data_IF_436549581093
#
_entry.id   IF_436549581093
#
_cell.length_a   1.000
_cell.length_b   1.000
_cell.length_c   1.000
_cell.angle_alpha   90.00
_cell.angle_beta   90.00
_cell.angle_gamma   90.00
#
_symmetry.space_group_name_H-M   'P 1'
#
loop_
_entity.id
_entity.type
_entity.pdbx_description
1 polymer ?
#
# COMPACT_ATOMS: atom_id res chain seq x y z
N UNK A 1 -15.53 -9.39 -5.42
CA UNK A 1 -15.72 -8.41 -5.16
C UNK A 1 -17.62 -7.77 -5.64
N UNK A 2 -17.20 -7.44 -7.12
CA UNK A 2 -18.78 -7.08 -7.63
C UNK A 2 -19.97 -8.24 -7.17
N UNK A 3 -20.12 -9.56 -7.08
CA UNK A 3 -20.78 -10.40 -6.62
C UNK A 3 -21.56 -9.73 -4.95
N UNK A 4 -20.46 -9.93 -4.10
CA UNK A 4 -20.51 -9.66 -2.70
C UNK A 4 -21.09 -8.68 -2.39
N UNK A 5 -20.51 -7.51 -3.04
CA UNK A 5 -21.17 -5.62 -2.68
C UNK A 5 -21.81 -5.30 -3.58
N UNK A 6 -22.37 -5.50 -4.41
CA UNK A 6 -23.77 -5.49 -5.30
C UNK A 6 -24.74 -4.60 -4.99
N UNK A 7 -24.71 -5.17 -3.68
CA UNK A 7 -25.85 -4.78 -2.94
C UNK A 7 -25.60 -3.32 -1.98
N UNK A 8 -24.42 -2.98 -1.69
CA UNK A 8 -23.65 -2.34 -1.02
C UNK A 8 -24.14 -3.08 0.48
N UNK A 9 -23.98 -2.41 1.44
CA UNK A 9 -23.71 -3.21 2.93
C UNK A 9 -25.56 -3.40 3.27
N UNK A 10 -26.52 -3.42 2.12
CA UNK A 10 -27.47 -3.62 2.78
C UNK A 10 -27.82 -5.42 2.54
N UNK A 11 -27.12 -5.96 1.61
CA UNK A 11 -27.71 -7.14 1.48
C UNK A 11 -26.00 -7.61 1.07
N UNK A 12 -25.51 -8.53 2.53
CA UNK A 12 -23.81 -9.03 2.20
C UNK A 12 -24.31 -10.62 1.95
N UNK A 13 -23.86 -10.94 1.19
CA UNK A 13 -23.89 -12.02 0.44
C UNK A 13 -22.74 -12.51 1.15
N UNK A 14 -22.88 -13.89 1.82
CA UNK A 14 -21.81 -14.84 2.76
C UNK A 14 -21.17 -15.99 1.89
N UNK A 15 -21.64 -16.08 0.93
CA UNK A 15 -21.48 -17.51 0.40
C UNK A 15 -20.69 -17.17 -1.22
N UNK A 16 -19.66 -17.07 -1.86
CA UNK A 16 -18.99 -17.32 -2.99
C UNK A 16 -19.67 -18.58 -3.55
N UNK A 17 -20.79 -18.53 -4.60
CA UNK A 17 -21.13 -19.81 -5.34
C UNK A 17 -19.88 -20.63 -6.35
N UNK A 18 -20.61 -21.72 -6.10
CA UNK A 18 -19.42 -22.65 -6.29
C UNK A 18 -18.84 -22.58 -7.86
N UNK A 19 -19.49 -22.49 -8.48
CA UNK A 19 -19.10 -21.55 -10.00
C UNK A 19 -18.24 -20.41 -10.26
N UNK A 20 -18.20 -19.97 -9.23
CA UNK A 20 -16.83 -18.65 -8.97
C UNK A 20 -15.98 -19.09 -7.83
N UNK A 21 -16.27 -19.93 -7.04
CA UNK A 21 -15.00 -20.04 -5.99
C UNK A 21 -13.85 -21.11 -6.16
N UNK A 22 -14.61 -21.86 -6.34
CA UNK A 22 -13.49 -23.44 -7.11
C UNK A 22 -12.74 -22.58 -8.39
N UNK A 23 -12.72 -22.54 -9.70
CA UNK A 23 -11.90 -21.93 -10.29
C UNK A 23 -11.21 -20.53 -9.72
N UNK A 24 -11.71 -19.76 -9.45
CA UNK A 24 -10.44 -18.64 -8.35
C UNK A 24 -9.93 -19.19 -7.56
N UNK A 25 -10.52 -20.32 -6.50
CA UNK A 25 -9.84 -20.77 -5.65
C UNK A 25 -8.41 -21.45 -6.02
N UNK A 26 -8.32 -21.72 -7.20
CA UNK A 26 -8.07 -22.84 -8.02
C UNK A 26 -6.79 -22.26 -8.84
N UNK A 27 -7.05 -20.76 -9.38
CA UNK A 27 -5.84 -19.77 -9.57
C UNK A 27 -5.23 -19.20 -8.55
N UNK A 28 -5.93 -18.80 -7.43
CA UNK A 28 -5.31 -18.02 -6.68
C UNK A 28 -4.47 -19.07 -6.16
N UNK A 29 -4.41 -20.50 -5.91
CA UNK A 29 -3.48 -21.40 -5.06
C UNK A 29 -2.06 -21.27 -6.26
N UNK A 30 -2.59 -21.68 -7.75
CA UNK A 30 -1.78 -21.45 -8.53
C UNK A 30 -0.50 -20.21 -8.86
N UNK A 31 -0.97 -19.39 -8.51
CA UNK A 31 -0.70 -17.45 -8.39
C UNK A 31 -0.22 -17.28 -6.95
N UNK A 32 -0.06 -18.39 -5.76
CA UNK A 32 0.08 -18.05 -4.51
C UNK A 32 0.09 -16.99 -4.00
N UNK A 33 -0.99 -16.71 -4.24
CA UNK A 33 -2.31 -15.14 -4.11
C UNK A 33 -3.64 -15.46 -2.94
N UNK A 34 -4.03 -15.00 -2.31
CA UNK A 34 -5.21 -15.19 -1.59
C UNK A 34 -6.06 -15.09 -2.46
N UNK A 35 -7.96 -16.09 -2.46
CA UNK A 35 -8.52 -15.59 -3.16
C UNK A 35 -9.68 -14.25 -3.04
N UNK A 36 -9.00 -13.45 -2.76
CA UNK A 36 -9.87 -12.07 -3.01
C UNK A 36 -8.76 -11.01 -3.67
N UNK A 37 -9.36 -9.80 -4.53
CA UNK A 37 -8.81 -8.77 -4.87
C UNK A 37 -7.99 -8.30 -4.27
N UNK A 38 -6.29 -8.74 -4.92
CA UNK A 38 -5.28 -7.14 -3.93
C UNK A 38 -4.71 -6.26 -5.22
N UNK A 39 -3.82 -5.74 -4.65
CA UNK A 39 -3.34 -4.29 -5.01
C UNK A 39 -2.95 -4.98 -6.87
N UNK A 40 -2.16 -6.16 -6.51
CA UNK A 40 -1.58 -6.66 -7.46
C UNK A 40 -2.55 -7.06 -8.53
N UNK A 41 -3.53 -7.52 -8.09
CA UNK A 41 -4.67 -7.56 -9.45
C UNK A 41 -5.01 -6.41 -9.77
N UNK A 42 -5.78 -5.35 -9.03
CA UNK A 42 -6.28 -4.14 -9.41
C UNK A 42 -5.59 -2.98 -10.23
N UNK A 43 -4.24 -2.82 -9.53
CA UNK A 43 -2.93 -1.45 -9.55
C UNK A 43 -2.70 -2.34 -10.91
N UNK A 44 -1.52 -3.44 -10.59
CA UNK A 44 -0.25 -3.76 -11.51
C UNK A 44 -1.09 -4.45 -12.25
N UNK A 45 -2.05 -5.19 -12.67
CA UNK A 45 -2.52 -5.83 -13.73
C UNK A 45 -3.82 -5.08 -14.71
N UNK A 46 -4.06 -4.39 -13.66
CA UNK A 46 -5.14 -3.58 -14.52
C UNK A 46 -5.16 -2.67 -15.27
N UNK A 47 -4.26 -2.18 -16.26
CA UNK A 47 -4.23 -1.40 -16.62
C UNK A 47 -4.12 -1.62 -18.28
N UNK A 48 -3.66 -0.64 -19.11
CA UNK A 48 -3.44 -0.62 -21.16
C UNK A 48 -3.55 0.66 -21.23
N UNK A 49 -2.36 0.38 -22.39
CA UNK A 49 -2.33 1.53 -23.05
C UNK A 49 -3.47 1.96 -23.95
N UNK A 50 -3.76 2.58 -24.37
CA UNK A 50 -5.03 3.01 -25.44
C UNK A 50 -4.18 2.96 -26.53
N UNK A 51 -3.22 3.97 -27.11
CA UNK A 51 -2.79 3.46 -28.06
C UNK A 51 -1.04 3.04 -27.63
N UNK A 52 -0.87 1.99 -28.38
CA UNK A 52 0.08 0.94 -27.82
C UNK A 52 1.53 2.25 -28.34
N UNK A 53 1.59 3.29 -29.18
CA UNK A 53 2.48 4.09 -30.18
C UNK A 53 2.65 5.49 -29.38
N UNK A 54 1.89 5.85 -28.54
CA UNK A 54 1.27 7.07 -28.48
C UNK A 54 2.08 7.61 -26.98
N UNK A 55 2.34 8.91 -26.00
CA UNK A 55 2.89 9.19 -25.47
C UNK A 55 2.27 10.74 -24.71
N UNK A 56 2.04 10.37 -23.65
CA UNK A 56 1.77 11.37 -22.30
C UNK A 56 0.02 10.83 -22.66
N UNK A 57 -0.63 10.66 -21.47
CA UNK A 57 -1.79 10.93 -21.09
C UNK A 57 -2.71 9.42 -21.67
N UNK A 58 -1.90 8.54 -21.62
CA UNK A 58 -2.28 7.74 -22.88
C UNK A 58 -2.85 5.74 -22.00
N UNK A 59 -3.11 5.90 -20.49
CA UNK A 59 -3.45 5.06 -19.82
C UNK A 59 -5.08 4.72 -19.40
N UNK A 60 -5.54 3.73 -19.28
CA UNK A 60 -6.79 3.02 -19.25
C UNK A 60 -6.64 1.75 -18.05
N UNK A 61 -7.71 1.62 -17.22
CA UNK A 61 -8.05 0.40 -16.66
C UNK A 61 -8.53 -0.57 -17.68
N UNK A 62 -8.34 -2.32 -17.05
CA UNK A 62 -9.43 -3.10 -17.89
C UNK A 62 -10.54 -3.08 -17.29
N UNK A 63 -10.51 -3.36 -16.25
CA UNK A 63 -11.79 -3.09 -15.20
C UNK A 63 -12.20 -2.65 -14.52
N UNK A 64 -13.32 -1.62 -14.58
CA UNK A 64 -13.76 -0.73 -13.31
C UNK A 64 -14.87 -1.21 -12.18
N UNK A 65 -14.89 -1.15 -11.08
CA UNK A 65 -16.05 -1.30 -10.20
C UNK A 65 -17.94 -0.69 -10.90
N UNK A 66 -18.96 -1.17 -10.40
CA UNK A 66 -19.62 -0.44 -10.39
C UNK A 66 -19.67 0.86 -9.61
N UNK A 67 -20.49 2.20 -9.99
CA UNK A 67 -20.24 3.64 -9.81
C UNK A 67 -19.62 4.81 -11.03
N UNK A 68 -19.17 4.06 -12.32
CA UNK A 68 -18.93 4.99 -13.23
C UNK A 68 -17.47 5.26 -13.48
N UNK A 69 -17.18 6.22 -14.20
CA UNK A 69 -15.85 6.46 -14.21
C UNK A 69 -14.53 6.93 -13.05
N UNK A 70 -15.64 7.14 -11.94
CA UNK A 70 -14.82 7.41 -10.64
C UNK A 70 -14.30 6.44 -9.60
N UNK A 71 -13.63 5.77 -10.62
CA UNK A 71 -12.28 4.83 -9.38
C UNK A 71 -11.03 4.42 -10.41
N UNK A 72 -11.21 5.12 -11.75
CA UNK A 72 -9.94 4.69 -12.90
C UNK A 72 -8.90 5.82 -12.23
N UNK A 73 -9.15 6.88 -11.66
CA UNK A 73 -7.95 7.71 -11.32
C UNK A 73 -7.69 7.62 -10.16
N UNK A 74 -7.72 6.65 -8.96
CA UNK A 74 -7.19 6.22 -7.74
C UNK A 74 -5.95 4.75 -8.54
N UNK A 75 -6.73 4.04 -9.28
CA UNK A 75 -5.92 2.74 -9.81
C UNK A 75 -4.85 3.12 -10.59
N UNK A 76 -4.99 4.60 -11.86
CA UNK A 76 -4.11 4.77 -12.62
C UNK A 76 -3.11 5.53 -11.81
N UNK A 77 -3.25 6.47 -10.77
CA UNK A 77 -2.37 6.97 -9.78
C UNK A 77 -1.63 6.35 -9.37
N UNK A 78 -2.58 5.24 -8.64
CA UNK A 78 -1.48 4.01 -7.56
C UNK A 78 -0.26 3.19 -8.51
N UNK A 79 -0.58 3.46 -9.97
CA UNK A 79 0.25 2.83 -10.85
C UNK A 79 1.22 3.24 -11.14
N UNK A 80 0.76 5.16 -11.15
CA UNK A 80 1.87 6.09 -11.65
C UNK A 80 2.64 5.96 -10.49
N UNK A 81 2.24 5.92 -9.42
CA UNK A 81 3.22 6.18 -8.56
C UNK A 81 4.31 5.10 -8.66
N UNK A 82 3.49 3.60 -8.60
CA UNK A 82 4.63 2.72 -8.78
C UNK A 82 5.49 2.76 -9.58
N UNK A 83 5.18 3.01 -10.93
CA UNK A 83 5.90 3.30 -12.10
C UNK A 83 7.32 4.08 -11.60
N UNK A 84 6.79 5.71 -10.87
CA UNK A 84 7.97 6.66 -10.50
C UNK A 84 8.97 6.05 -9.28
N UNK A 85 8.61 4.92 -8.93
CA UNK A 85 9.48 4.38 -7.92
C UNK A 85 10.85 3.34 -8.81
N UNK A 86 10.49 3.04 -10.12
CA UNK A 86 11.29 2.01 -10.61
C UNK A 86 12.53 2.22 -10.68
N UNK A 87 13.32 3.75 -10.77
CA UNK A 87 14.38 3.73 -11.05
C UNK A 87 14.98 3.56 -9.48
N UNK A 88 14.33 3.99 -8.53
CA UNK A 88 14.86 3.76 -6.89
C UNK A 88 14.95 1.60 -6.18
N UNK A 89 13.91 1.40 -7.24
CA UNK A 89 13.65 0.22 -6.98
C UNK A 89 15.18 -0.55 -7.93
N UNK A 90 15.89 -0.24 -8.74
CA UNK A 90 16.77 -0.35 -9.49
C UNK A 90 18.19 -0.47 -9.37
N UNK A 91 18.16 0.75 -8.29
CA UNK A 91 19.47 1.34 -7.67
C UNK A 91 19.82 0.27 -6.50
N UNK A 92 18.50 -0.66 -5.96
CA UNK A 92 18.99 -1.42 -4.80
C UNK A 92 20.13 -2.04 -5.35
N UNK A 93 19.84 -2.99 -6.05
CA UNK A 93 21.38 -3.89 -6.45
C UNK A 93 22.69 -3.07 -6.26
N UNK A 94 22.60 -2.23 -6.80
CA UNK A 94 24.32 -1.20 -6.71
C UNK A 94 24.12 -0.69 -5.47
N UNK A 95 23.44 -0.51 -4.71
CA UNK A 95 23.57 -0.05 -3.23
C UNK A 95 24.30 -1.47 -2.18
N UNK A 96 23.53 -2.63 -2.84
CA UNK A 96 23.84 -3.98 -2.12
C UNK A 96 25.16 -4.22 -2.76
N UNK A 97 25.45 -3.91 -3.51
CA UNK A 97 27.42 -3.92 -4.12
C UNK A 97 28.17 -3.14 -3.77
N UNK A 98 28.03 -1.86 -3.76
CA UNK A 98 28.24 -0.88 -3.27
C UNK A 98 28.96 -1.18 -1.76
N UNK A 99 27.77 -1.44 -0.75
CA UNK A 99 28.38 -2.07 0.21
C UNK A 99 29.33 -3.19 0.77
N UNK A 100 29.00 -3.82 -0.37
CA UNK A 100 29.85 -5.32 -0.17
C UNK A 100 31.46 -5.18 -0.75
N UNK A 101 31.58 -4.17 -1.27
CA UNK A 101 32.70 -3.89 -2.25
C UNK A 101 32.84 -2.51 -1.89
N UNK A 102 32.51 -1.87 -1.11
CA UNK A 102 33.34 -0.21 -0.72
C UNK A 102 33.18 0.29 -1.36
N UNK A 103 32.31 0.74 -2.06
CA UNK A 103 31.92 1.58 -3.50
C UNK A 103 31.74 2.59 -3.28
N UNK A 104 31.87 4.06 -2.25
CA UNK A 104 31.25 5.01 -1.55
C UNK A 104 30.82 6.03 -2.57
N UNK A 105 31.33 6.23 -4.12
CA UNK A 105 30.87 6.93 -4.83
C UNK A 105 29.61 6.70 -5.68
N UNK A 106 29.23 5.48 -6.01
CA UNK A 106 28.63 4.16 -6.59
C UNK A 106 27.16 4.50 -5.23
N UNK A 107 27.24 4.73 -4.21
CA UNK A 107 26.39 4.02 -3.02
C UNK A 107 26.24 5.56 -2.96
N UNK A 108 26.33 6.90 -2.87
CA UNK A 108 25.64 7.66 -3.06
C UNK A 108 25.40 7.85 -4.01
N UNK A 109 25.51 8.16 -5.14
CA UNK A 109 24.55 8.26 -6.47
C UNK A 109 23.56 7.23 -6.42
N UNK A 110 23.27 6.48 -5.89
CA UNK A 110 22.36 5.21 -5.90
C UNK A 110 21.32 5.63 -4.86
N UNK A 111 21.58 6.08 -3.82
CA UNK A 111 21.06 6.81 -2.62
C UNK A 111 20.57 8.34 -3.37
N UNK A 112 20.75 8.72 -4.11
CA UNK A 112 20.21 10.31 -4.87
C UNK A 112 19.02 9.62 -5.56
N UNK A 113 19.41 8.52 -6.33
CA UNK A 113 18.04 7.59 -7.12
C UNK A 113 17.20 7.48 -6.38
N UNK A 114 17.78 7.09 -5.20
CA UNK A 114 16.47 6.25 -4.45
C UNK A 114 15.38 7.98 -3.87
N UNK A 115 16.17 8.51 -3.46
CA UNK A 115 15.49 9.79 -3.47
C UNK A 115 14.86 10.42 -4.00
N UNK A 116 15.55 10.66 -5.05
CA UNK A 116 14.65 11.38 -6.26
C UNK A 116 13.41 10.72 -6.96
N UNK A 117 13.38 9.39 -6.82
CA UNK A 117 12.00 8.39 -6.59
C UNK A 117 11.26 8.08 -6.32
N UNK A 118 11.55 8.98 -4.53
CA UNK A 118 10.40 8.84 -3.70
C UNK A 118 9.84 10.24 -3.70
N UNK A 119 10.73 11.09 -4.20
CA UNK A 119 10.12 12.53 -4.75
C UNK A 119 9.30 12.55 -5.77
N UNK A 120 9.53 11.51 -7.15
CA UNK A 120 8.71 11.92 -8.12
C UNK A 120 7.43 10.67 -7.49
N UNK A 121 7.60 9.61 -6.98
CA UNK A 121 6.67 9.24 -6.45
C UNK A 121 5.01 10.12 -5.78
N UNK A 122 5.61 10.50 -4.75
CA UNK A 122 4.81 11.70 -4.23
C UNK A 122 4.40 12.85 -5.39
N UNK A 123 5.29 13.54 -6.52
CA UNK A 123 4.82 14.42 -7.93
C UNK A 123 3.67 13.56 -8.17
N UNK A 124 3.67 11.79 -8.63
CA UNK A 124 2.80 11.27 -9.14
C UNK A 124 1.41 11.11 -8.38
N UNK A 125 2.20 11.26 -7.20
CA UNK A 125 0.14 10.81 -5.78
C UNK A 125 -0.34 11.94 -6.59
N UNK A 126 0.46 13.63 -6.56
CA UNK A 126 -0.59 14.73 -6.79
C UNK A 126 -1.43 14.79 -7.80
N UNK A 127 -1.38 13.93 -8.72
CA UNK A 127 -2.58 13.53 -9.71
C UNK A 127 -4.02 13.07 -9.19
N UNK A 128 -3.88 12.62 -8.34
CA UNK A 128 -5.38 12.17 -7.55
C UNK A 128 -6.09 13.30 -7.84
N UNK A 129 -5.55 14.44 -7.41
CA UNK A 129 -6.57 15.77 -7.24
C UNK A 129 -7.65 15.82 -8.83
N UNK A 130 -6.22 15.94 -10.22
CA UNK A 130 -6.66 15.86 -11.49
C UNK A 130 -7.91 14.71 -11.77
N UNK A 131 -7.47 13.76 -11.46
CA UNK A 131 -8.60 12.25 -12.17
C UNK A 131 -9.44 11.60 -10.73
N UNK A 132 -9.12 12.53 -9.43
CA UNK A 132 -10.28 11.76 -8.33
C UNK A 132 -10.77 12.85 -7.67
N UNK A 133 -12.90 12.66 -7.58
CA UNK A 133 -12.93 13.77 -6.93
C UNK A 133 -13.67 12.98 -5.53
N UNK A 134 -13.50 13.64 -3.86
CA UNK A 134 -13.75 13.25 -2.89
C UNK A 134 -14.95 12.39 -2.87
N UNK A 135 -16.41 12.72 -3.45
CA UNK A 135 -17.48 12.00 -3.50
C UNK A 135 -16.97 10.40 -3.62
N UNK A 136 -16.52 10.03 -4.90
CA UNK A 136 -16.01 8.95 -5.12
C UNK A 136 -15.30 8.04 -4.87
N UNK A 137 -14.69 8.05 -4.44
CA UNK A 137 -13.36 7.32 -3.42
C UNK A 137 -14.38 6.60 -2.08
N UNK A 138 -15.54 7.01 -1.72
CA UNK A 138 -16.34 6.03 -0.91
C UNK A 138 -17.10 4.77 -1.42
N UNK A 139 -17.64 5.07 -2.84
CA UNK A 139 -17.81 3.80 -3.97
C UNK A 139 -16.27 2.51 -3.50
N UNK A 140 -15.68 2.94 -4.08
CA UNK A 140 -14.22 2.43 -4.33
C UNK A 140 -13.81 1.97 -2.80
N UNK A 141 -14.05 2.45 -1.74
CA UNK A 141 -14.18 2.32 -0.32
C UNK A 141 -14.88 0.95 0.12
N UNK A 142 -16.34 0.23 -0.54
CA UNK A 142 -17.44 -0.46 -0.54
C UNK A 142 -16.62 -1.41 -1.24
N UNK A 143 -16.22 -1.61 -2.45
CA UNK A 143 -15.81 -2.32 -3.27
C UNK A 143 -14.51 -2.81 -2.95
N UNK A 144 -13.63 -2.03 -2.17
CA UNK A 144 -12.31 -2.59 -1.47
C UNK A 144 -12.49 -3.37 -0.18
N UNK A 145 -13.17 -2.88 0.39
CA UNK A 145 -13.58 -3.60 1.94
C UNK A 145 -13.62 -4.89 1.52
N UNK A 146 -13.17 -5.49 2.32
CA UNK A 146 -12.78 -7.12 3.20
C UNK A 146 -13.65 -7.78 3.73
N UNK A 147 -13.86 -9.10 3.95
CA UNK A 147 -14.65 -9.61 5.37
C UNK A 147 -13.73 -10.28 6.17
N UNK A 148 -12.46 -10.14 6.52
CA UNK A 148 -11.51 -9.67 7.78
C UNK A 148 -11.77 -8.47 8.87
N UNK A 149 -12.09 -8.66 9.69
CA UNK A 149 -12.35 -8.13 10.69
C UNK A 149 -13.86 -7.48 10.48
N UNK A 150 -14.37 -7.59 9.30
CA UNK A 150 -15.96 -7.07 8.96
C UNK A 150 -16.99 -7.24 9.68
N UNK A 151 -17.58 -6.37 10.55
CA UNK A 151 -18.78 -6.27 11.33
C UNK A 151 -20.15 -6.47 10.29
N UNK A 152 -20.22 -6.56 9.26
CA UNK A 152 -20.96 -7.22 8.39
C UNK A 152 -21.03 -8.94 8.33
N UNK A 153 -19.71 -8.67 7.82
CA UNK A 153 -19.03 -10.80 7.47
C UNK A 153 -17.96 -10.96 8.74
N UNK A 154 -18.20 -11.08 9.87
CA UNK A 154 -17.72 -11.19 10.85
C UNK A 154 -17.17 -12.75 11.14
N UNK A 155 -17.90 -13.48 10.37
CA UNK A 155 -17.15 -14.86 10.30
C UNK A 155 -16.38 -15.28 8.88
N UNK A 156 -16.65 -14.55 8.23
CA UNK A 156 -15.95 -14.65 6.63
C UNK A 156 -16.88 -15.23 5.40
N UNK A 157 -15.95 -15.02 4.87
CA UNK A 157 -16.73 -15.46 3.22
C UNK A 157 -16.71 -16.82 2.77
N UNK A 158 -17.75 -18.04 2.97
CA UNK A 158 -17.78 -19.30 2.37
C UNK A 158 -17.69 -19.28 0.92
N UNK A 159 -16.42 -19.76 0.77
CA UNK A 159 -16.25 -20.48 -1.01
C UNK A 159 -16.84 -21.89 -1.10
N UNK A 160 -18.17 -21.88 -1.72
CA UNK A 160 -18.68 -23.04 -2.01
C UNK A 160 -18.18 -24.06 -3.12
N UNK A 161 -17.72 -25.07 -2.06
CA UNK A 161 -17.18 -26.39 -3.11
C UNK A 161 -15.92 -26.09 -3.06
N UNK A 162 -15.12 -25.34 -2.00
CA UNK A 162 -13.54 -25.30 -1.57
C UNK A 162 -13.26 -25.56 -0.46
N UNK A 163 -13.74 -24.81 0.58
CA UNK A 163 -14.04 -24.56 1.88
C UNK A 163 -15.27 -24.75 2.80
N UNK A 164 -15.19 -25.49 3.84
CA UNK A 164 -16.93 -26.16 4.32
C UNK A 164 -16.81 -25.12 5.65
N UNK A 165 -15.84 -24.05 6.17
CA UNK A 165 -15.92 -23.15 7.01
C UNK A 165 -16.02 -21.76 6.27
N UNK A 166 -16.08 -20.47 6.92
CA UNK A 166 -15.82 -19.17 6.53
C UNK A 166 -14.59 -18.97 6.62
N UNK A 167 -13.96 -18.13 4.90
CA UNK A 167 -12.71 -17.93 5.26
C UNK A 167 -12.76 -16.51 5.51
N UNK A 168 -11.25 -15.87 6.36
CA UNK A 168 -11.31 -14.25 6.37
C UNK A 168 -10.31 -13.88 5.20
N UNK A 169 -9.99 -12.77 4.98
CA UNK A 169 -9.35 -12.61 4.14
C UNK A 169 -9.01 -10.54 4.23
N UNK A 170 -8.48 -10.03 3.93
CA UNK A 170 -7.71 -8.39 3.88
C UNK A 170 -8.25 -7.76 2.63
N UNK A 171 -8.90 -6.77 2.76
CA UNK A 171 -9.13 -6.01 1.53
C UNK A 171 -7.65 -5.24 0.84
N UNK A 172 -7.73 -4.96 -0.53
CA UNK A 172 -7.48 -4.37 -1.11
C UNK A 172 -6.43 -3.12 -0.37
N UNK A 173 -5.09 -2.73 0.02
CA UNK A 173 -4.77 -1.69 0.22
C UNK A 173 -3.18 -1.01 0.17
N UNK A 174 -2.96 -0.13 0.04
CA UNK A 174 -1.54 0.19 -0.47
C UNK A 174 -0.39 -0.57 0.62
N UNK A 175 -0.90 -0.72 1.55
CA UNK A 175 0.09 -1.64 2.45
C UNK A 175 0.66 -2.60 2.06
N UNK A 176 -0.38 -3.04 0.59
CA UNK A 176 -0.13 -4.25 -0.40
C UNK A 176 0.83 -4.29 -1.49
N UNK A 177 1.35 -2.98 -1.37
CA UNK A 177 2.79 -2.35 -2.19
C UNK A 177 3.81 -2.61 -1.65
N UNK A 178 4.74 -3.89 -2.64
CA UNK A 178 5.99 -3.97 -2.63
C UNK A 178 6.58 -2.87 -2.25
N UNK A 179 6.57 -1.60 -3.43
CA UNK A 179 7.84 -1.41 -3.68
C UNK A 179 7.71 0.13 -1.94
N UNK A 180 6.91 0.32 -1.49
CA UNK A 180 7.12 0.49 0.23
C UNK A 180 7.98 -0.09 0.97
N UNK A 181 7.24 -1.33 0.70
CA UNK A 181 8.11 -2.05 1.99
C UNK A 181 9.55 -2.41 1.20
N UNK A 182 9.82 -2.25 0.14
CA UNK A 182 11.07 -2.41 -0.32
C UNK A 182 12.31 -1.01 -0.07
N UNK A 183 11.70 -0.13 -0.05
CA UNK A 183 11.96 1.00 0.98
C UNK A 183 12.25 0.91 2.08
N UNK A 184 11.48 0.82 3.18
CA UNK A 184 11.51 0.74 4.29
C UNK A 184 12.73 -0.54 4.71
N UNK A 185 12.57 -1.35 4.16
CA UNK A 185 13.74 -2.81 4.66
C UNK A 185 15.13 -2.00 3.80
N UNK A 186 15.09 -1.59 2.96
CA UNK A 186 16.43 -0.82 2.12
C UNK A 186 17.01 -0.34 3.53
N UNK A 187 16.26 0.77 3.88
CA UNK A 187 16.33 1.95 4.32
C UNK A 187 16.38 1.44 6.11
N UNK A 188 16.72 0.00 6.80
CA UNK A 188 16.58 -0.19 7.85
C UNK A 188 15.15 0.37 8.82
N UNK A 189 14.22 0.65 7.85
CA UNK A 189 13.46 1.08 8.64
C UNK A 189 12.53 0.15 9.21
N UNK A 190 12.50 -0.13 11.00
CA UNK A 190 11.45 -1.35 11.62
C UNK A 190 10.55 -0.60 12.08
N UNK A 191 9.37 -1.24 11.82
CA UNK A 191 8.18 -1.08 12.20
C UNK A 191 7.99 -2.18 13.49
N UNK A 192 7.93 -1.70 15.02
CA UNK A 192 8.13 -2.73 15.57
C UNK A 192 6.50 -2.92 16.36
N UNK A 193 6.64 -3.97 17.07
CA UNK A 193 5.11 -4.61 17.86
C UNK A 193 4.68 -3.64 18.68
N UNK A 194 5.97 -2.89 19.47
CA UNK A 194 5.73 -2.08 20.48
C UNK A 194 4.72 -0.79 19.96
N UNK A 195 5.29 -0.60 18.75
CA UNK A 195 4.66 0.54 18.00
C UNK A 195 2.78 0.13 17.67
N UNK A 196 2.47 -1.09 17.96
CA UNK A 196 0.94 -1.47 17.64
C UNK A 196 0.88 -2.41 16.54
N UNK A 197 -0.55 -2.41 16.20
CA UNK A 197 -0.74 -3.36 15.33
C UNK A 197 0.00 -3.47 13.93
N UNK A 198 0.98 -2.51 13.68
CA UNK A 198 1.20 -1.92 12.17
C UNK A 198 2.89 -2.85 11.55
N UNK A 199 3.35 -3.08 12.46
CA UNK A 199 4.23 -4.17 11.66
C UNK A 199 3.86 -5.65 11.49
N UNK A 200 3.03 -6.06 12.31
CA UNK A 200 2.14 -7.83 12.01
C UNK A 200 1.37 -6.84 11.15
N UNK A 201 0.57 -6.00 10.42
CA UNK A 201 0.00 -5.51 9.87
C UNK A 201 0.53 -5.71 8.37
N UNK A 202 1.72 -5.24 8.26
CA UNK A 202 2.41 -4.88 7.25
C UNK A 202 3.35 -6.74 6.78
N UNK A 203 3.62 -7.31 7.76
CA UNK A 203 3.86 -8.81 7.70
C UNK A 203 3.22 -9.71 6.62
N UNK A 204 1.53 -9.64 7.47
CA UNK A 204 0.82 -10.40 6.44
C UNK A 204 0.26 -9.70 5.36
N UNK A 205 0.78 -8.15 5.19
CA UNK A 205 0.19 -7.96 3.52
C UNK A 205 1.10 -8.19 2.70
N UNK A 206 2.76 -8.95 3.41
CA UNK A 206 3.32 -9.27 2.00
C UNK A 206 2.84 -10.78 1.52
N UNK A 207 1.55 -11.31 2.18
CA UNK A 207 1.19 -12.77 1.22
C UNK A 207 0.20 -12.42 0.69
N UNK A 208 -0.21 -11.17 0.49
CA UNK A 208 -1.14 -10.53 -0.54
C UNK A 208 -0.82 -9.68 -1.92
N UNK A 209 0.94 -10.21 -1.65
CA UNK A 209 2.19 -9.82 -2.97
C UNK A 209 2.34 -10.86 -3.41
N UNK A 210 2.45 -10.79 -4.86
CA UNK A 210 3.23 -11.55 -5.71
C UNK A 210 4.33 -12.57 -5.14
N UNK A 211 4.61 -13.90 -4.67
CA UNK A 211 5.31 -14.94 -4.49
C UNK A 211 6.88 -14.15 -4.99
N UNK A 212 7.23 -13.73 -6.22
CA UNK A 212 8.80 -13.09 -6.39
C UNK A 212 8.74 -11.15 -5.82
N UNK A 213 8.12 -10.78 -5.47
CA UNK A 213 7.84 -9.48 -4.57
C UNK A 213 8.17 -9.95 -3.30
N UNK A 214 7.46 -10.88 -3.01
CA UNK A 214 7.91 -11.05 -1.43
C UNK A 214 9.34 -11.78 -1.27
N UNK A 215 9.74 -12.76 -2.32
CA UNK A 215 11.40 -12.90 -2.20
C UNK A 215 11.91 -12.20 -2.33
N UNK A 216 11.58 -11.16 -3.36
CA UNK A 216 12.47 -9.45 -3.14
C UNK A 216 13.50 -9.01 -2.18
N UNK A 217 11.71 -8.69 -1.23
CA UNK A 217 11.91 -8.05 0.16
C UNK A 217 12.70 -8.72 1.17
N UNK A 218 12.60 -10.28 0.93
CA UNK A 218 12.91 -11.05 2.29
C UNK A 218 14.47 -11.34 1.38
N UNK A 219 14.94 -11.03 0.27
CA UNK A 219 16.45 -11.28 0.07
C UNK A 219 17.18 -9.83 0.33
N UNK A 220 16.64 -8.73 0.29
CA UNK A 220 16.79 -7.58 0.94
C UNK A 220 16.89 -7.52 2.50
N UNK A 221 15.94 -7.97 2.56
CA UNK A 221 16.26 -8.23 4.15
C UNK A 221 17.07 -8.84 4.98
N UNK A 222 17.45 -10.05 4.27
CA UNK A 222 18.71 -10.85 4.98
C UNK A 222 20.27 -10.21 3.98
N UNK A 223 19.83 -9.52 3.34
CA UNK A 223 21.53 -8.38 2.92
C UNK A 223 22.19 -7.65 4.30
N UNK A 224 23.13 -6.91 3.64
CA UNK A 224 24.10 -6.09 4.33
C UNK A 224 22.98 -4.88 4.86
N UNK A 225 23.10 -4.47 6.24
CA UNK A 225 22.55 -3.35 6.51
C UNK A 225 23.10 -1.78 5.68
N UNK A 226 22.52 -1.52 5.01
CA UNK A 226 23.06 -0.01 4.49
C UNK A 226 22.74 1.17 5.44
N UNK A 227 21.85 1.16 6.50
CA UNK A 227 22.11 1.85 7.69
C UNK A 227 23.07 2.00 8.33
N UNK A 228 23.69 0.58 9.03
CA UNK A 228 25.12 0.20 9.76
C UNK A 228 26.31 0.85 8.99
N UNK A 229 25.95 0.29 7.47
CA UNK A 229 27.56 0.57 6.43
C UNK A 229 27.19 2.45 6.63
N UNK A 230 26.37 3.23 6.31
CA UNK A 230 26.31 4.72 6.33
C UNK A 230 26.71 5.26 7.70
N UNK A 231 26.07 4.62 8.71
CA UNK A 231 26.90 4.72 10.64
C UNK A 231 28.40 4.59 10.62
N UNK A 232 29.29 3.77 9.82
CA UNK A 232 30.24 2.72 9.84
C UNK A 232 31.15 3.70 8.95
N UNK A 233 31.08 4.42 7.75
CA UNK A 233 31.88 5.37 7.19
C UNK A 233 32.20 6.80 7.66
N UNK A 234 31.33 6.99 8.81
CA UNK A 234 31.71 8.25 9.38
C UNK A 234 31.46 9.68 7.89
N UNK A 235 30.77 9.33 6.72
CA UNK A 235 30.74 10.07 5.52
C UNK A 235 30.03 11.13 5.70
N UNK A 236 30.09 12.27 5.56
CA UNK A 236 28.76 13.05 5.84
C UNK A 236 27.96 12.77 4.58
N UNK A 237 28.76 13.37 3.23
CA UNK A 237 27.70 13.02 2.38
C UNK A 237 26.67 11.99 2.21
N UNK A 238 27.48 10.71 2.42
CA UNK A 238 26.69 9.45 2.48
C UNK A 238 25.38 9.26 3.65
N UNK A 239 25.43 10.50 4.75
CA UNK A 239 24.74 10.57 5.86
C UNK A 239 23.87 11.47 5.44
N UNK A 240 23.98 12.09 4.57
CA UNK A 240 23.22 13.62 3.91
C UNK A 240 22.16 12.42 3.17
N UNK A 241 22.84 11.95 2.23
CA UNK A 241 21.77 10.92 1.40
C UNK A 241 21.09 10.12 1.66
N UNK A 242 21.62 9.32 2.90
CA UNK A 242 20.64 8.76 3.73
C UNK A 242 19.48 9.29 3.98
N UNK A 243 19.77 10.15 4.72
CA UNK A 243 18.90 10.80 5.20
C UNK A 243 18.08 11.89 4.34
N UNK A 244 18.15 11.88 3.72
CA UNK A 244 17.18 12.62 2.11
C UNK A 244 16.65 11.79 1.67
N UNK A 245 16.93 10.35 1.82
CA UNK A 245 15.93 9.09 1.21
C UNK A 245 14.87 8.55 2.69
N UNK A 246 15.29 8.98 3.40
CA UNK A 246 14.34 8.98 4.64
C UNK A 246 13.25 10.26 4.85
N UNK A 247 13.73 11.04 4.36
CA UNK A 247 13.00 12.39 4.44
C UNK A 247 12.19 12.24 3.14
N UNK A 248 12.06 12.01 2.00
CA UNK A 248 11.79 11.74 0.58
C UNK A 248 10.48 11.05 1.45
N UNK A 249 10.81 9.56 1.76
CA UNK A 249 9.61 8.96 2.35
C UNK A 249 8.40 8.88 3.40
N UNK A 250 8.80 9.98 4.84
CA UNK A 250 8.42 10.71 5.41
C UNK A 250 7.57 11.55 5.04
N UNK A 251 7.76 12.72 3.72
CA UNK A 251 6.87 13.38 3.32
C UNK A 251 6.07 12.70 2.42
N UNK A 252 6.28 11.59 1.78
CA UNK A 252 5.42 10.62 0.75
C UNK A 252 4.11 9.86 2.15
N UNK A 253 4.50 9.83 3.18
CA UNK A 253 3.70 9.16 3.84
C UNK A 253 2.72 10.65 4.52
N UNK A 254 3.53 11.33 4.70
CA UNK A 254 2.84 12.54 5.59
C UNK A 254 1.75 13.39 4.06
N UNK A 255 2.08 13.09 2.93
CA UNK A 255 1.35 13.13 1.37
C UNK A 255 -0.20 12.38 2.21
N UNK A 256 0.49 11.06 2.00
CA UNK A 256 -0.46 10.16 1.84
C UNK A 256 -1.43 9.91 3.08
N UNK A 257 -1.24 10.71 3.96
CA UNK A 257 -2.17 11.11 5.25
C UNK A 257 -3.18 12.19 4.98
N UNK A 258 -2.44 13.08 4.23
CA UNK A 258 -3.43 13.97 3.49
C UNK A 258 -4.64 13.94 2.63
N UNK A 259 -4.13 12.45 1.23
CA UNK A 259 -4.86 12.35 0.70
C UNK A 259 -6.14 11.34 1.34
N UNK A 260 -5.40 10.30 2.81
CA UNK A 260 -6.40 9.48 3.08
C UNK A 260 -7.59 10.40 4.11
N UNK A 261 -6.84 11.60 4.76
CA UNK A 261 -7.99 12.85 5.21
C UNK A 261 -9.03 13.16 4.43
N UNK A 262 -8.52 13.62 3.02
CA UNK A 262 -9.35 14.66 2.05
C UNK A 262 -10.59 13.70 1.43
N UNK A 263 -10.03 12.09 1.07
CA UNK A 263 -10.71 11.61 -0.02
C UNK A 263 -11.78 10.40 0.75
N UNK A 264 -11.24 10.13 2.17
CA UNK A 264 -12.26 9.36 3.17
C UNK A 264 -12.47 9.90 4.38
N UNK A 265 -11.67 9.91 5.08
CA UNK A 265 -12.23 11.14 6.06
C UNK A 265 -13.19 12.24 6.27
N UNK A 266 -12.81 12.86 5.49
CA UNK A 266 -13.97 13.83 5.28
C UNK A 266 -14.82 13.73 4.82
N UNK A 267 -15.18 12.85 3.72
CA UNK A 267 -16.26 12.59 2.88
C UNK A 267 -17.13 11.80 3.68
N UNK A 268 -16.05 10.85 4.23
CA UNK A 268 -17.21 9.42 5.69
C UNK A 268 -18.18 10.65 6.86
N UNK A 269 -17.29 11.58 7.28
CA UNK A 269 -17.90 12.32 8.15
C UNK A 269 -18.90 13.36 7.86
N UNK A 270 -19.24 13.76 6.64
CA UNK A 270 -20.21 14.20 5.62
C UNK A 270 -21.30 13.42 5.44
N UNK A 271 -21.08 12.01 5.32
CA UNK A 271 -22.23 10.98 5.32
C UNK A 271 -22.67 10.73 5.92
N UNK A 272 -22.42 10.88 7.38
CA UNK A 272 -23.06 10.61 8.99
C UNK A 272 -23.31 11.78 9.30
N UNK A 273 -22.91 13.02 9.51
CA UNK A 273 -24.01 13.91 9.66
C UNK A 273 -25.34 13.85 8.62
N UNK A 274 -25.39 14.39 7.34
CA UNK A 274 -26.48 14.14 6.64
C UNK A 274 -27.56 12.85 7.12
N UNK A 275 -26.77 11.45 7.45
CA UNK A 275 -28.00 10.48 7.64
C UNK A 275 -28.19 10.72 9.11
N UNK A 276 -27.84 11.78 10.04
CA UNK A 276 -28.27 11.48 11.22
C UNK A 276 -29.78 13.18 11.00
N UNK A 277 -28.98 14.46 10.32
CA UNK A 277 -29.90 15.11 10.08
C UNK A 277 -31.69 14.51 9.13
N UNK A 278 -31.32 12.70 8.63
CA UNK A 278 -32.86 12.57 7.66
C UNK A 278 -33.58 11.63 8.72
N UNK A 279 -32.93 11.73 10.06
CA UNK A 279 -34.42 10.71 10.99
C UNK A 279 -33.75 9.13 10.82
N UNK A 280 -32.92 8.94 9.71
CA UNK A 280 -32.96 7.74 9.35
C UNK A 280 -32.17 6.83 10.45
N UNK A 281 -32.78 5.59 11.05
CA UNK A 281 -32.33 4.66 11.56
C UNK A 281 -31.07 4.39 11.29
N UNK A 282 -30.10 4.64 12.61
CA UNK A 282 -28.60 4.18 12.95
C UNK A 282 -28.28 3.31 12.15
N UNK A 283 -27.86 3.01 10.77
CA UNK A 283 -27.14 2.03 10.06
C UNK A 283 -25.73 1.66 10.50
N UNK A 284 -25.72 1.02 11.90
CA UNK A 284 -24.17 0.24 12.07
C UNK A 284 -23.48 0.00 11.09
N UNK A 285 -23.78 -0.47 10.08
CA UNK A 285 -22.80 -0.89 8.96
C UNK A 285 -22.25 0.28 8.14
N UNK A 286 -22.79 1.36 8.12
CA UNK A 286 -22.32 2.67 7.14
C UNK A 286 -21.22 3.53 8.37
N UNK A 287 -21.35 3.54 9.45
CA UNK A 287 -20.74 4.05 10.30
C UNK A 287 -19.70 3.95 10.88
N UNK A 288 -19.36 2.40 10.78
CA UNK A 288 -17.72 1.50 10.66
C UNK A 288 -17.40 1.50 9.55
N UNK A 289 -17.70 1.50 8.62
CA UNK A 289 -16.47 1.55 7.31
C UNK A 289 -15.60 2.67 7.31
N UNK A 290 -16.25 3.96 8.46
CA UNK A 290 -15.62 4.96 8.19
C UNK A 290 -14.78 5.34 8.94
N UNK A 291 -14.44 4.23 10.00
CA UNK A 291 -12.65 4.33 11.14
C UNK A 291 -11.75 3.36 10.54
N UNK A 292 -12.09 2.08 9.71
CA UNK A 292 -11.36 1.79 9.27
C UNK A 292 -10.90 1.69 7.51
N UNK A 293 -10.22 1.46 7.28
CA UNK A 293 -9.45 1.27 5.88
C UNK A 293 -10.12 -0.04 5.18
N UNK A 294 -10.11 -0.05 4.20
CA UNK A 294 -10.18 -1.29 3.26
C UNK A 294 -9.38 -2.22 3.22
N UNK A 295 -8.29 -2.00 3.94
CA UNK A 295 -7.68 -3.25 4.47
C UNK A 295 -8.36 -3.96 6.06
N UNK A 296 -8.78 -2.87 6.61
CA UNK A 296 -9.23 -3.54 7.81
C UNK A 296 -8.86 -3.15 9.24
N UNK A 297 -7.88 -2.13 8.72
CA UNK A 297 -7.16 -0.86 10.44
C UNK A 297 -7.82 0.06 10.27
N UNK A 298 -7.57 0.94 11.89
CA UNK A 298 -8.07 1.90 12.25
C UNK A 298 -6.55 2.39 11.32
N UNK A 299 -6.92 3.02 9.58
CA UNK A 299 -5.87 3.30 8.75
C UNK A 299 -5.51 4.72 8.93
N UNK A 300 -5.96 5.86 9.92
CA UNK A 300 -5.06 7.19 10.04
C UNK A 300 -4.12 6.89 11.66
N UNK A 301 -3.99 5.95 12.20
CA UNK A 301 -3.41 5.76 13.09
C UNK A 301 -2.30 4.63 12.92
N UNK A 302 -3.04 3.66 11.89
CA UNK A 302 -1.38 3.25 11.26
C UNK A 302 -0.78 3.92 10.32
N UNK A 303 -1.19 4.54 9.41
CA UNK A 303 -0.50 5.74 8.83
C UNK A 303 0.20 6.75 9.43
N UNK A 304 -0.09 7.05 10.40
CA UNK A 304 0.40 7.82 11.47
C UNK A 304 1.93 7.41 12.04
N UNK A 305 1.64 6.14 12.62
CA UNK A 305 2.43 5.73 13.05
C UNK A 305 3.36 4.76 12.03
N UNK A 306 3.13 4.27 10.77
CA UNK A 306 4.32 4.04 9.98
C UNK A 306 5.01 5.45 9.27
N UNK A 307 4.65 6.70 9.12
CA UNK A 307 5.37 7.81 9.20
C UNK A 307 6.16 8.31 10.12
N UNK A 308 5.83 8.29 11.58
CA UNK A 308 6.37 8.38 12.64
C UNK A 308 7.70 7.51 12.96
N UNK A 309 7.47 5.99 12.95
CA UNK A 309 8.66 5.21 12.43
C UNK A 309 9.98 5.75 11.43
N UNK A 310 9.00 6.46 10.12
CA UNK A 310 10.14 6.77 9.60
C UNK A 310 11.27 7.94 9.88
N UNK A 311 10.28 8.73 10.35
CA UNK A 311 11.37 10.22 10.87
C UNK A 311 12.31 9.86 11.76
N UNK A 312 11.70 8.67 12.84
CA UNK A 312 13.11 8.08 13.60
C UNK A 312 14.11 7.30 12.99
N UNK A 313 14.23 7.13 12.05
CA UNK A 313 15.30 6.64 11.14
C UNK A 313 16.17 6.87 10.57
N UNK A 314 15.94 8.69 10.80
CA UNK A 314 17.06 9.64 10.25
C UNK A 314 18.53 9.30 11.58
N UNK A 315 19.54 9.36 10.63
CA UNK A 315 20.70 9.19 11.02
C UNK A 315 20.84 10.97 12.12
N UNK A 316 21.41 10.90 13.61
CA UNK A 316 21.37 12.15 13.97
C UNK A 316 23.23 11.99 14.08
N UNK A 317 23.80 13.01 14.25
CA UNK A 317 25.10 13.22 14.54
C UNK A 317 26.13 12.77 15.75
N UNK A 318 24.98 12.25 16.80
CA UNK A 318 25.46 11.46 17.88
C UNK A 318 25.89 10.22 17.58
N UNK A 319 24.94 9.61 16.73
CA UNK A 319 25.39 7.75 16.07
C UNK A 319 26.65 7.78 15.57
N UNK A 320 26.96 8.92 14.80
CA UNK A 320 27.97 8.69 13.90
C UNK A 320 29.57 8.70 14.52
N UNK A 321 29.72 8.99 16.16
CA UNK A 321 30.55 9.11 16.97
C UNK A 321 30.78 7.94 17.73
N UNK A 322 30.04 6.78 17.74
CA UNK A 322 30.00 6.03 18.79
C UNK A 322 31.33 4.90 18.14
N UNK A 323 32.80 4.46 18.18
CA UNK A 323 33.40 3.44 17.87
C UNK A 323 32.91 1.80 18.27
N UNK A 324 32.84 1.02 17.36
CA UNK A 324 32.39 0.05 17.27
C UNK A 324 33.69 -0.53 18.31
N UNK A 325 33.38 -0.88 19.54
CA UNK A 325 34.34 -1.86 19.72
C UNK A 325 34.63 -3.36 19.86
#
# INVERSE_FOLDING_TARGET
MGYVWQGGGRQTVKILPRALAVPYCTISELLDLPPILVYADCVLANWKKRDPCGYVENLDILFSFPGGDSNKGFFLVSLLVEAAAAAGIKAIPIIVNAILHHGLCSLETALQDVALSICKMREAFKLIHVWERPCNCFLLHVFGTSWKDNFLMPEGLVYEGVWDSPKQFFGGSAAQSSTLQCFDVLLGIQHSAAQGFSAEYLGCMRDYMPAAHRAFIQTLASGPSLRQFVLATGDAGLHAAFNKCVSALADLRSYHIQIATKYITIPAGRCRAEQQQLGGCVHKGTSVLSERGTGGTGFMRFLKAIRDTTRKAQLTEQEATVPTH
#
